data_IF_534278014372
#
_entry.id   IF_534278014372
#
_cell.length_a   1.000
_cell.length_b   1.000
_cell.length_c   1.000
_cell.angle_alpha   90.00
_cell.angle_beta   90.00
_cell.angle_gamma   90.00
#
_symmetry.space_group_name_H-M   'P 1'
#
loop_
_entity.id
_entity.type
_entity.pdbx_description
1 polymer ?
#
# COMPACT_ATOMS: atom_id res chain seq x y z
N UNK A 1 -10.70 -1.91 -5.75
CA UNK A 1 -9.69 -2.77 -5.32
C UNK A 1 -9.45 -3.92 -6.10
N UNK A 2 -11.33 -4.62 -6.30
CA UNK A 2 -11.30 -5.95 -6.52
C UNK A 2 -10.82 -6.15 -8.35
N UNK A 3 -11.30 -4.98 -9.09
CA UNK A 3 -11.17 -5.41 -10.49
C UNK A 3 -9.43 -5.36 -11.00
N UNK A 4 -8.46 -4.51 -9.87
CA UNK A 4 -6.92 -4.54 -10.13
C UNK A 4 -6.72 -6.01 -9.88
N UNK A 5 -7.20 -6.87 -8.62
CA UNK A 5 -6.70 -8.11 -8.30
C UNK A 5 -7.13 -8.98 -9.31
N UNK A 6 -8.11 -8.99 -9.72
CA UNK A 6 -8.67 -9.84 -10.74
C UNK A 6 -7.69 -9.87 -11.87
N UNK A 7 -7.00 -8.43 -12.28
CA UNK A 7 -6.38 -8.62 -13.50
C UNK A 7 -4.63 -8.71 -13.04
N UNK A 8 -4.38 -8.75 -11.81
CA UNK A 8 -3.13 -9.01 -11.99
C UNK A 8 -2.95 -10.93 -11.67
N UNK A 9 -4.31 -11.32 -10.40
CA UNK A 9 -4.29 -12.57 -10.54
C UNK A 9 -4.04 -13.44 -11.99
N UNK A 10 -5.14 -13.02 -12.50
CA UNK A 10 -5.13 -13.53 -13.88
C UNK A 10 -3.68 -13.98 -14.74
N UNK A 11 -2.91 -12.81 -14.79
CA UNK A 11 -2.35 -12.94 -15.07
C UNK A 11 -0.65 -13.10 -14.83
N UNK A 12 -0.58 -13.26 -13.22
CA UNK A 12 0.89 -13.42 -12.36
C UNK A 12 0.39 -14.65 -11.94
N UNK A 13 -1.03 -15.44 -11.98
CA UNK A 13 -1.35 -16.65 -11.05
C UNK A 13 -2.13 -17.53 -11.94
N UNK A 14 -2.82 -17.06 -12.98
CA UNK A 14 -4.02 -17.63 -13.99
C UNK A 14 -4.80 -18.19 -13.36
N UNK A 15 -5.46 -16.93 -12.06
CA UNK A 15 -6.67 -17.08 -11.43
C UNK A 15 -7.76 -15.98 -11.80
N UNK A 16 -8.68 -16.64 -12.98
CA UNK A 16 -9.28 -15.93 -13.51
C UNK A 16 -10.75 -14.86 -13.46
N UNK A 17 -10.87 -15.29 -12.01
CA UNK A 17 -12.06 -14.77 -11.13
C UNK A 17 -11.71 -14.52 -9.81
N UNK A 18 -10.90 -14.18 -9.39
CA UNK A 18 -10.08 -14.26 -7.99
C UNK A 18 -9.98 -12.44 -8.07
N UNK A 19 -10.85 -11.78 -7.05
CA UNK A 19 -11.02 -10.38 -6.75
C UNK A 19 -10.08 -10.10 -5.88
N UNK A 20 -9.29 -10.46 -4.85
CA UNK A 20 -9.02 -10.67 -3.06
C UNK A 20 -7.97 -11.26 -3.14
N UNK A 21 -7.87 -12.58 -3.74
CA UNK A 21 -6.20 -13.37 -3.22
C UNK A 21 -4.96 -12.25 -3.40
N UNK A 22 -4.34 -12.40 -3.09
CA UNK A 22 -2.83 -11.77 -3.08
C UNK A 22 -2.93 -10.15 -3.10
N UNK A 23 -4.59 -9.45 -2.58
CA UNK A 23 -4.30 -8.40 -2.81
C UNK A 23 -4.87 -7.68 -1.45
N UNK A 24 -3.88 -6.46 -1.08
CA UNK A 24 -3.97 -6.06 0.37
C UNK A 24 -4.32 -4.28 0.85
N UNK A 25 -5.04 -4.45 1.38
CA UNK A 25 -5.31 -3.07 1.25
C UNK A 25 -4.98 -2.76 2.36
N UNK A 26 -3.53 -1.42 2.21
CA UNK A 26 -2.65 -0.78 3.48
C UNK A 26 -2.65 0.75 3.74
N UNK A 27 -1.80 1.24 4.10
CA UNK A 27 -1.95 2.66 4.41
C UNK A 27 -3.44 2.96 5.49
N UNK A 28 -3.59 4.57 4.92
CA UNK A 28 -4.27 4.85 6.59
C UNK A 28 -5.93 3.92 6.42
N UNK A 29 -6.14 3.64 5.13
CA UNK A 29 -7.96 2.96 5.00
C UNK A 29 -7.45 0.99 5.77
N UNK A 30 -6.44 0.83 5.28
CA UNK A 30 -5.94 -0.74 6.26
C UNK A 30 -6.08 -0.86 7.51
N UNK A 31 -5.35 0.55 7.83
CA UNK A 31 -5.26 0.87 9.84
C UNK A 31 -6.72 1.48 10.24
N UNK A 32 -7.51 1.64 9.34
CA UNK A 32 -8.74 1.86 9.91
C UNK A 32 -8.63 3.80 10.56
N UNK A 33 -7.90 4.20 10.07
CA UNK A 33 -7.33 5.49 10.61
C UNK A 33 -7.78 6.76 9.42
N UNK A 34 -8.00 6.19 7.95
CA UNK A 34 -8.67 6.95 6.98
C UNK A 34 -9.68 8.26 7.54
N UNK A 35 -9.59 9.34 7.23
CA UNK A 35 -10.73 10.44 6.69
C UNK A 35 -11.72 10.57 5.62
N UNK A 36 -12.79 10.79 5.27
CA UNK A 36 -12.97 11.00 4.16
C UNK A 36 -12.58 11.92 3.58
N UNK A 37 -12.42 11.94 1.97
CA UNK A 37 -11.78 12.76 1.09
C UNK A 37 -10.74 13.31 1.20
N UNK A 38 -9.49 12.60 2.53
CA UNK A 38 -8.67 12.84 2.05
C UNK A 38 -7.28 11.92 1.91
N UNK A 39 -7.72 10.43 1.04
CA UNK A 39 -6.39 9.55 1.43
C UNK A 39 -6.53 9.25 -0.15
N UNK A 40 -5.56 8.54 -0.49
CA UNK A 40 -5.36 7.45 -1.53
C UNK A 40 -5.81 6.35 -1.19
N UNK A 41 -6.36 5.83 -2.29
CA UNK A 41 -6.55 4.40 -1.44
C UNK A 41 -5.27 3.45 -1.94
N UNK A 42 -3.83 3.13 -0.86
CA UNK A 42 -3.25 2.55 -0.94
C UNK A 42 -3.28 0.65 -0.76
N UNK A 43 -2.82 0.23 -1.61
CA UNK A 43 -2.66 -1.39 -1.76
C UNK A 43 -1.26 -1.91 -2.34
N UNK A 44 -1.53 -3.12 -1.57
CA UNK A 44 -0.04 -4.17 -1.67
C UNK A 44 -0.66 -5.03 -2.76
N UNK A 45 -0.02 -5.75 -3.78
CA UNK A 45 -0.31 -6.98 -4.45
C UNK A 45 1.15 -8.12 -3.75
N UNK A 46 0.85 -8.97 -3.69
CA UNK A 46 1.87 -10.09 -3.36
C UNK A 46 2.37 -10.43 -4.65
N UNK A 47 3.17 -10.66 -5.30
CA UNK A 47 3.59 -11.20 -6.89
C UNK A 47 4.52 -12.76 -6.46
N UNK A 48 4.61 -13.39 -7.39
CA UNK A 48 5.06 -14.77 -7.30
C UNK A 48 6.52 -14.57 -7.04
N UNK A 49 7.49 -15.31 -6.11
CA UNK A 49 8.72 -15.40 -6.45
C UNK A 49 9.65 -15.55 -7.65
N UNK A 50 9.05 -16.19 -8.41
CA UNK A 50 9.43 -16.33 -9.89
C UNK A 50 9.88 -14.69 -10.46
N UNK A 51 8.74 -13.91 -10.60
CA UNK A 51 9.07 -12.24 -10.54
C UNK A 51 9.77 -11.79 -9.93
N UNK A 52 10.15 -12.10 -8.50
CA UNK A 52 10.97 -11.51 -7.82
C UNK A 52 12.57 -11.66 -8.58
N UNK A 53 12.78 -12.95 -8.66
CA UNK A 53 13.99 -13.74 -9.23
C UNK A 53 14.13 -12.74 -10.74
N UNK A 54 13.12 -13.03 -11.59
CA UNK A 54 13.52 -11.98 -13.11
C UNK A 54 13.92 -10.40 -12.90
N UNK A 55 13.45 -10.03 -11.94
CA UNK A 55 14.21 -8.47 -11.77
C UNK A 55 14.88 -8.13 -11.05
N UNK A 56 15.55 -8.82 -9.82
CA UNK A 56 16.56 -8.94 -8.99
C UNK A 56 17.92 -9.61 -9.91
N UNK A 57 17.30 -10.69 -10.88
CA UNK A 57 18.64 -10.71 -11.65
C UNK A 57 19.07 -9.54 -12.71
N UNK A 58 18.38 -8.37 -12.87
CA UNK A 58 18.68 -7.30 -13.60
C UNK A 58 19.79 -6.27 -13.10
N UNK A 59 20.94 -6.54 -13.96
CA UNK A 59 22.21 -5.74 -13.74
C UNK A 59 22.10 -3.85 -12.89
N UNK A 60 20.97 -3.54 -13.99
CA UNK A 60 20.18 -2.51 -13.06
C UNK A 60 19.04 -2.32 -13.51
N UNK A 61 18.63 -1.25 -12.42
CA UNK A 61 16.97 -0.77 -12.76
C UNK A 61 16.03 -2.03 -12.71
N UNK A 62 15.96 -3.12 -11.98
CA UNK A 62 15.07 -3.74 -11.84
C UNK A 62 13.90 -3.60 -10.90
N UNK A 63 14.09 -3.05 -10.03
CA UNK A 63 13.04 -2.24 -9.49
C UNK A 63 12.09 -1.51 -10.72
N UNK A 64 12.55 -0.42 -10.95
CA UNK A 64 11.70 0.35 -12.37
C UNK A 64 11.07 -0.38 -13.26
N UNK A 65 11.84 -1.91 -13.63
CA UNK A 65 11.47 -2.67 -15.10
C UNK A 65 10.34 -3.44 -14.38
N UNK A 66 10.32 -3.76 -12.73
CA UNK A 66 8.91 -4.23 -11.95
C UNK A 66 7.58 -3.29 -12.16
N UNK A 67 8.11 -2.03 -11.68
CA UNK A 67 6.98 -1.25 -11.61
C UNK A 67 6.36 -0.70 -13.31
N UNK A 68 7.21 -0.62 -14.24
CA UNK A 68 6.62 -0.83 -15.40
C UNK A 68 6.14 -2.05 -16.05
N UNK A 69 6.05 -3.15 -15.75
CA UNK A 69 5.73 -4.40 -16.11
C UNK A 69 3.80 -4.51 -15.24
N UNK A 70 3.98 -4.15 -14.04
CA UNK A 70 2.81 -4.22 -13.59
C UNK A 70 2.23 -2.82 -13.91
N UNK A 71 2.65 -1.93 -14.19
CA UNK A 71 1.85 -0.81 -14.83
C UNK A 71 1.12 -1.25 -16.68
N UNK A 72 1.76 -2.20 -17.23
CA UNK A 72 2.00 -2.57 -18.58
C UNK A 72 0.65 -3.52 -18.62
N UNK A 73 0.75 -4.33 -17.48
CA UNK A 73 -0.24 -4.88 -17.32
C UNK A 73 -1.39 -4.86 -16.95
N UNK A 74 -1.97 -3.41 -16.23
CA UNK A 74 -2.72 -3.16 -15.77
C UNK A 74 -3.40 -1.94 -16.82
N UNK A 75 -2.93 -1.46 -17.69
CA UNK A 75 -2.76 -0.50 -18.78
C UNK A 75 -3.56 -1.56 -20.23
N UNK A 76 -3.81 -2.98 -20.07
CA UNK A 76 -4.61 -3.77 -20.58
C UNK A 76 -5.72 -3.43 -20.12
N UNK A 77 -6.19 -3.64 -19.21
CA UNK A 77 -7.41 -3.12 -18.64
C UNK A 77 -8.27 -1.63 -18.38
N UNK A 78 -7.00 -0.94 -17.96
CA UNK A 78 -7.79 0.81 -17.92
C UNK A 78 -6.93 1.71 -18.87
N UNK A 79 -6.82 1.14 -20.18
CA UNK A 79 -6.34 1.69 -21.92
C UNK A 79 -5.90 3.47 -21.57
N UNK A 80 -7.20 4.21 -20.53
CA UNK A 80 -7.52 5.51 -20.94
C UNK A 80 -7.08 5.75 -19.53
N UNK A 81 -6.86 5.19 -18.63
CA UNK A 81 -6.50 5.33 -17.15
C UNK A 81 -4.92 5.95 -16.95
N UNK A 82 -4.71 7.14 -16.46
CA UNK A 82 -3.33 7.78 -16.10
C UNK A 82 -2.84 6.92 -15.17
N UNK A 83 -1.88 6.61 -16.08
CA UNK A 83 -1.30 5.55 -14.81
C UNK A 83 1.01 6.03 -14.85
N UNK A 84 1.69 5.84 -13.96
CA UNK A 84 2.75 5.79 -13.44
C UNK A 84 3.76 5.60 -12.58
N UNK A 85 4.84 5.11 -12.70
CA UNK A 85 5.58 4.31 -11.28
C UNK A 85 6.15 5.71 -10.55
N UNK A 86 6.28 5.32 -9.61
CA UNK A 86 6.62 6.77 -8.37
C UNK A 86 7.30 6.18 -7.30
N UNK A 87 8.70 6.40 -7.65
CA UNK A 87 9.52 5.84 -6.19
C UNK A 87 8.90 3.78 -5.92
N UNK A 88 8.25 3.67 -5.41
CA UNK A 88 7.63 2.43 -4.94
C UNK A 88 6.46 2.08 -5.33
N UNK A 89 5.66 2.55 -6.05
CA UNK A 89 4.42 2.48 -6.27
C UNK A 89 3.62 2.70 -7.76
N UNK A 90 2.99 1.55 -8.13
CA UNK A 90 2.57 2.71 -9.45
C UNK A 90 0.93 3.28 -9.08
N UNK A 91 1.17 4.37 -9.19
CA UNK A 91 0.08 5.26 -9.08
C UNK A 91 -1.00 5.27 -10.16
N UNK A 92 -2.38 4.87 -9.65
CA UNK A 92 -3.37 4.57 -10.79
C UNK A 92 -4.43 5.67 -10.47
N UNK A 93 -4.76 7.06 -12.00
CA UNK A 93 -5.56 8.36 -11.24
C UNK A 93 -6.80 8.05 -11.76
N UNK A 94 -7.67 7.23 -11.23
CA UNK A 94 -9.35 7.09 -11.52
C UNK A 94 -9.79 8.80 -11.49
N UNK A 95 -11.03 8.90 -11.87
CA UNK A 95 -12.06 10.00 -11.66
C UNK A 95 -12.12 10.61 -11.00
N UNK A 96 -12.12 9.96 -9.56
CA UNK A 96 -12.52 10.15 -8.11
C UNK A 96 -11.63 10.25 -7.34
N UNK A 97 -10.99 9.15 -7.45
CA UNK A 97 -9.56 8.61 -6.13
C UNK A 97 -8.80 8.59 -6.68
N UNK A 98 -7.74 8.23 -6.09
CA UNK A 98 -6.15 7.77 -6.42
C UNK A 98 -6.01 5.92 -6.25
N UNK A 99 -5.15 5.45 -6.60
CA UNK A 99 -4.81 4.13 -6.21
C UNK A 99 -3.24 4.19 -6.13
N UNK A 100 -2.48 3.84 -5.50
CA UNK A 100 -1.07 3.63 -5.02
C UNK A 100 -0.57 1.95 -4.89
N UNK A 101 -0.73 1.41 -6.03
CA UNK A 101 -0.27 0.31 -5.95
C UNK A 101 1.40 -0.24 -5.46
N UNK A 102 1.62 -0.90 -4.43
CA UNK A 102 2.85 -1.65 -4.21
C UNK A 102 2.73 -2.87 -4.66
N UNK A 103 3.55 -3.05 -5.99
CA UNK A 103 4.10 -4.80 -6.12
C UNK A 103 5.21 -5.03 -4.75
N UNK A 104 4.22 -6.19 -4.66
CA UNK A 104 5.09 -6.65 -3.38
C UNK A 104 5.71 -8.21 -3.41
N UNK A 105 6.35 -8.88 -2.65
CA UNK A 105 6.62 -9.91 -2.26
C UNK A 105 6.78 -10.54 -1.01
N UNK A 106 5.80 -11.90 -0.79
CA UNK A 106 5.75 -12.07 1.11
C UNK A 106 6.97 -12.92 1.55
N UNK A 107 7.77 -12.28 2.00
CA UNK A 107 8.58 -13.67 2.59
C UNK A 107 8.10 -14.68 3.47
N UNK A 108 8.94 -15.29 4.05
CA UNK A 108 8.76 -16.41 5.05
C UNK A 108 8.59 -15.90 6.63
N UNK A 109 8.89 -14.68 6.93
CA UNK A 109 8.72 -14.55 7.95
C UNK A 109 7.55 -13.22 8.37
N UNK A 110 6.51 -13.54 6.71
CA UNK A 110 5.51 -12.51 6.54
C UNK A 110 5.38 -10.85 6.14
N UNK A 111 6.58 -10.64 6.39
CA UNK A 111 7.01 -9.27 5.59
C UNK A 111 7.22 -9.17 4.36
N UNK A 112 6.65 -8.20 4.20
CA UNK A 112 6.73 -7.86 2.33
C UNK A 112 7.91 -7.22 1.89
N UNK A 113 8.43 -7.89 0.53
CA UNK A 113 9.78 -7.24 -0.04
C UNK A 113 9.22 -6.18 -1.47
N UNK A 114 9.35 -5.10 -1.16
CA UNK A 114 9.21 -4.11 -2.18
C UNK A 114 9.96 -3.47 -3.10
N UNK A 115 9.67 -2.95 -4.28
CA UNK A 115 10.96 -1.95 -4.84
C UNK A 115 10.65 -0.75 -4.34
N UNK A 116 12.78 -0.43 -4.34
CA UNK A 116 12.40 1.50 -4.29
C UNK A 116 13.27 1.79 -5.46
N UNK A 117 12.97 2.19 -6.27
CA UNK A 117 13.64 3.15 -7.48
C UNK A 117 14.40 4.40 -7.20
N UNK A 118 14.44 4.87 -6.08
CA UNK A 118 15.20 5.73 -5.74
C UNK A 118 16.43 5.31 -5.31
N UNK A 119 17.85 5.95 -5.54
CA UNK A 119 19.43 5.63 -5.25
C UNK A 119 19.81 4.19 -5.83
N UNK A 120 20.01 4.23 -7.23
CA UNK A 120 19.73 3.14 -8.57
C UNK A 120 19.19 1.88 -8.22
N UNK A 121 17.78 2.22 -7.17
CA UNK A 121 17.20 0.90 -7.17
C UNK A 121 18.08 -0.36 -6.10
N UNK A 122 16.44 0.06 -5.19
CA UNK A 122 17.13 -1.20 -4.25
C UNK A 122 15.41 -1.71 -4.09
N UNK A 123 15.61 -3.07 -2.75
CA UNK A 123 14.82 -3.57 -2.39
C UNK A 123 14.55 -3.47 -0.57
N UNK A 124 13.19 -2.98 -0.28
CA UNK A 124 13.13 -2.69 1.00
C UNK A 124 12.04 -3.80 1.68
N UNK A 125 11.55 -3.37 3.09
CA UNK A 125 10.73 -4.29 3.87
C UNK A 125 9.33 -3.49 4.49
N UNK A 126 8.57 -4.29 4.16
CA UNK A 126 7.33 -3.54 5.31
C UNK A 126 6.66 -4.87 5.76
N UNK A 127 5.60 -4.27 6.99
CA UNK A 127 4.50 -5.32 7.68
C UNK A 127 3.58 -4.19 8.12
N UNK A 128 2.93 -4.12 7.02
CA UNK A 128 1.56 -3.31 7.11
C UNK A 128 0.86 -4.58 7.78
N UNK A 129 0.73 -5.68 7.58
CA UNK A 129 -0.14 -6.42 8.34
C UNK A 129 -0.44 -6.45 10.19
N UNK A 130 1.31 -6.78 10.60
CA UNK A 130 1.29 -6.34 11.95
C UNK A 130 0.96 -4.97 12.24
N UNK A 131 1.49 -3.56 11.32
CA UNK A 131 1.06 -2.43 11.56
C UNK A 131 -0.59 -2.29 12.49
N UNK A 132 -1.42 -2.84 10.97
CA UNK A 132 -2.93 -2.92 10.97
C UNK A 132 -3.20 -4.06 12.74
N UNK A 133 -2.82 -4.36 12.80
CA UNK A 133 -2.59 -5.53 13.93
C UNK A 133 -2.80 -4.79 15.37
N UNK A 134 -1.68 -4.10 15.48
CA UNK A 134 -1.19 -3.58 16.83
C UNK A 134 -2.04 -2.00 16.85
N UNK A 135 -2.80 -1.70 15.56
CA UNK A 135 -3.35 -0.55 15.75
C UNK A 135 -5.29 -0.93 16.16
N UNK A 136 -5.33 -2.09 15.46
CA UNK A 136 -6.60 -2.73 15.89
C UNK A 136 -6.73 -3.12 17.93
N UNK A 137 -5.45 -3.60 18.12
CA UNK A 137 -5.29 -4.09 19.75
C UNK A 137 -5.30 -2.78 20.22
N UNK A 138 -4.49 -1.47 19.81
CA UNK A 138 -4.67 -0.35 20.27
C UNK A 138 -5.87 0.32 20.86
N UNK A 139 -6.40 0.19 19.45
CA UNK A 139 -8.01 0.40 19.52
C UNK A 139 -9.17 -0.15 21.17
N UNK A 140 -9.20 -1.46 20.62
CA UNK A 140 -9.79 -2.56 21.35
C UNK A 140 -9.42 -2.45 22.82
N UNK A 141 -8.30 -2.03 23.42
CA UNK A 141 -7.51 -1.90 24.65
C UNK A 141 -7.80 -0.42 25.19
N UNK A 142 -8.33 0.79 24.93
CA UNK A 142 -8.59 1.89 24.57
C UNK A 142 -10.18 1.93 24.21
N UNK A 143 -10.92 1.10 24.57
CA UNK A 143 -12.54 1.30 24.22
C UNK A 143 -12.83 2.31 23.17
N UNK A 144 -12.18 1.94 22.20
CA UNK A 144 -12.14 2.39 21.04
C UNK A 144 -11.81 3.81 20.30
N UNK A 145 -10.65 3.98 21.55
CA UNK A 145 -10.36 6.00 21.66
C UNK A 145 -9.41 5.88 20.29
N UNK A 146 -8.23 4.82 20.14
CA UNK A 146 -7.48 5.15 19.24
C UNK A 146 -7.92 5.57 17.91
N UNK A 147 -8.67 5.12 17.46
CA UNK A 147 -9.45 5.51 15.55
C UNK A 147 -10.02 6.87 16.06
N UNK A 148 -10.46 6.94 17.09
CA UNK A 148 -11.36 8.29 17.23
C UNK A 148 -10.26 9.80 16.97
N UNK A 149 -9.37 9.18 17.94
CA UNK A 149 -8.39 10.61 18.27
C UNK A 149 -7.55 10.00 17.10
N UNK A 150 -7.12 9.58 15.94
CA UNK A 150 -6.93 9.40 15.24
C UNK A 150 -7.24 10.27 13.69
N UNK A 151 -8.54 9.94 13.88
CA UNK A 151 -9.69 10.86 12.94
C UNK A 151 -9.76 11.99 13.32
N UNK A 152 -9.49 12.47 14.61
CA UNK A 152 -9.81 13.83 14.77
C UNK A 152 -8.48 14.69 14.46
N UNK A 153 -7.27 14.08 15.18
CA UNK A 153 -6.20 14.39 14.45
C UNK A 153 -5.40 14.89 13.24
N UNK A 154 -6.23 13.82 12.57
CA UNK A 154 -5.51 14.09 10.83
C UNK A 154 -7.11 14.93 10.26
N UNK A 155 -8.03 15.23 11.15
CA UNK A 155 -9.01 16.22 10.44
C UNK A 155 -8.54 17.50 10.71
N UNK A 156 -8.18 17.62 12.14
CA UNK A 156 -7.69 19.10 12.63
C UNK A 156 -5.98 19.35 11.98
N UNK A 157 -5.50 18.68 11.58
CA UNK A 157 -4.38 18.82 10.56
C UNK A 157 -4.46 19.29 9.23
N UNK A 158 -5.56 19.09 9.12
CA UNK A 158 -6.02 19.46 7.62
C UNK A 158 -6.83 20.57 7.45
N UNK A 159 -7.44 20.95 8.82
CA UNK A 159 -8.15 22.37 8.99
C UNK A 159 -6.88 23.24 9.30
N UNK A 160 -5.90 23.33 10.18
CA UNK A 160 -4.76 24.39 10.42
C UNK A 160 -4.33 23.89 9.02
N UNK A 161 -4.02 23.21 8.09
CA UNK A 161 -3.07 23.15 7.27
C UNK A 161 -1.47 22.83 6.77
N UNK A 162 -1.05 22.14 8.31
CA UNK A 162 -0.23 22.29 8.36
C UNK A 162 0.74 20.84 8.18
N UNK A 163 1.99 20.41 7.49
CA UNK A 163 1.82 19.12 6.96
C UNK A 163 3.29 18.04 7.97
N UNK A 164 2.14 17.09 8.16
CA UNK A 164 2.46 15.89 9.06
C UNK A 164 1.89 15.09 8.10
N UNK A 165 2.65 13.83 8.20
CA UNK A 165 2.53 12.96 8.18
C UNK A 165 1.32 11.90 8.04
N UNK A 166 0.52 11.08 7.73
CA UNK A 166 -0.57 10.20 8.48
C UNK A 166 -0.06 9.75 9.50
N UNK A 167 0.84 8.37 9.05
CA UNK A 167 1.61 7.35 9.53
C UNK A 167 1.96 8.06 11.36
N UNK A 168 2.66 9.09 10.84
CA UNK A 168 3.32 9.69 12.67
C UNK A 168 2.04 10.25 13.30
N UNK A 169 0.81 10.69 12.74
CA UNK A 169 -0.28 11.19 13.67
C UNK A 169 -0.46 9.69 14.80
N UNK A 170 -0.76 8.76 13.32
CA UNK A 170 -1.38 7.13 14.24
C UNK A 170 -0.15 6.93 15.05
N UNK A 171 0.80 6.86 15.05
CA UNK A 171 2.21 6.24 15.40
C UNK A 171 2.28 7.28 16.82
N UNK A 172 2.12 8.96 16.84
CA UNK A 172 2.45 9.55 17.65
C UNK A 172 1.05 8.98 19.21
N UNK A 173 -0.55 8.85 18.40
CA UNK A 173 -1.40 8.88 19.16
C UNK A 173 -1.30 7.40 20.04
N UNK A 174 -1.01 6.12 19.07
CA UNK A 174 -0.46 4.85 19.78
C UNK A 174 0.30 4.76 20.63
N UNK A 175 1.49 5.89 20.83
CA UNK A 175 2.13 6.04 21.80
C UNK A 175 1.60 6.37 23.17
N UNK A 176 1.05 7.48 22.50
CA UNK A 176 0.86 8.31 23.84
C UNK A 176 -0.33 6.89 24.79
N UNK A 177 -1.22 6.54 24.23
CA UNK A 177 -2.51 5.45 24.83
C UNK A 177 -1.67 4.32 25.02
N UNK A 178 -0.41 4.11 24.42
CA UNK A 178 -0.08 2.66 25.05
C UNK A 178 0.81 3.12 26.25
N UNK A 179 1.23 4.52 26.24
CA UNK A 179 2.35 4.68 27.91
C UNK A 179 1.27 4.96 29.02
N UNK A 180 -0.21 4.50 28.63
CA UNK A 180 -1.11 5.10 29.92
C UNK A 180 -1.81 3.72 30.15
#
# INVERSE_FOLDING_TARGET
AGEIAKKLNTHYYDLDKDTSSHMYIVGSVGRETAIKNSSDLDLLFDLPQSVYKKYDDYQSNGQSALLQDVKDVLKERYPNTRMRGDGQVVVIEFTKYTVELVPAFIQSDNRFKYPDTHDDGKWKYTDPLSEQEECKKCNDNSDGIYFNFCHIMRNWKNTVGFEFGGLLIDTLVYSHLSDN
#
